data_IF_073034410058
#
_entry.id   IF_073034410058
#
_cell.length_a   1.000
_cell.length_b   1.000
_cell.length_c   1.000
_cell.angle_alpha   90.00
_cell.angle_beta   90.00
_cell.angle_gamma   90.00
#
_symmetry.space_group_name_H-M   'P 1'
#
loop_
_entity.id
_entity.type
_entity.pdbx_description
1 polymer ?
#
# COMPACT_ATOMS: atom_id res chain seq x y z
N UNK A 1 26.45 -16.82 21.14
CA UNK A 1 26.80 -16.69 19.45
C UNK A 1 25.28 -16.77 19.03
N UNK A 2 24.68 -15.71 19.50
CA UNK A 2 22.85 -15.75 18.34
C UNK A 2 23.36 -15.81 17.25
N UNK A 3 22.96 -17.13 16.93
CA UNK A 3 23.25 -17.41 14.91
C UNK A 3 21.89 -17.03 14.03
N UNK A 4 22.28 -15.99 13.41
CA UNK A 4 21.67 -15.15 12.70
C UNK A 4 20.90 -16.31 11.27
N UNK A 5 19.75 -15.70 10.86
CA UNK A 5 19.50 -16.86 9.76
C UNK A 5 20.28 -16.92 8.57
N UNK A 6 21.25 -17.94 7.61
CA UNK A 6 21.91 -18.03 6.73
C UNK A 6 21.02 -17.38 5.37
N UNK A 7 22.23 -17.03 4.52
CA UNK A 7 21.56 -15.94 3.27
C UNK A 7 20.80 -16.90 2.29
N UNK A 8 20.91 -18.58 2.36
CA UNK A 8 20.85 -19.44 1.57
C UNK A 8 19.23 -19.61 1.80
N UNK A 9 19.05 -19.69 3.30
CA UNK A 9 17.51 -19.87 3.68
C UNK A 9 16.58 -18.99 3.54
N UNK A 10 17.42 -17.55 3.69
CA UNK A 10 16.61 -16.61 3.13
C UNK A 10 15.75 -16.70 2.36
N UNK A 11 16.78 -16.44 1.05
CA UNK A 11 16.60 -17.22 -0.45
C UNK A 11 15.55 -18.04 -0.40
N UNK A 12 15.75 -18.98 -0.37
CA UNK A 12 15.03 -20.37 -0.60
C UNK A 12 13.84 -19.81 -0.35
N UNK A 13 13.88 -19.50 0.98
CA UNK A 13 12.22 -19.32 1.94
C UNK A 13 11.57 -17.63 0.84
N UNK A 14 12.36 -16.77 0.59
CA UNK A 14 11.58 -15.72 -0.24
C UNK A 14 11.30 -16.63 -1.53
N UNK A 15 11.44 -17.58 -1.96
CA UNK A 15 10.91 -17.85 -3.20
C UNK A 15 10.11 -19.31 -3.59
N UNK A 16 9.73 -19.98 -2.04
CA UNK A 16 8.99 -20.66 -2.26
C UNK A 16 7.96 -20.53 -1.45
N UNK A 17 8.06 -19.17 -0.51
CA UNK A 17 6.74 -19.44 0.63
C UNK A 17 6.14 -18.00 0.14
N UNK A 18 6.73 -17.13 -0.58
CA UNK A 18 6.10 -15.89 -0.77
C UNK A 18 5.05 -15.70 -1.79
N UNK A 19 3.41 -15.73 -1.80
CA UNK A 19 2.46 -15.20 -2.97
C UNK A 19 2.42 -14.13 -3.30
N UNK A 20 3.25 -13.25 -3.73
CA UNK A 20 3.25 -12.00 -4.42
C UNK A 20 2.00 -11.16 -4.83
N UNK A 21 1.41 -9.90 -4.36
CA UNK A 21 0.23 -9.80 -5.07
C UNK A 21 0.92 -9.01 -6.25
N UNK A 22 1.76 -9.07 -6.27
CA UNK A 22 2.69 -7.82 -7.74
C UNK A 22 2.26 -8.77 -8.82
N UNK A 23 1.32 -7.56 -9.61
CA UNK A 23 0.72 -7.56 -10.89
C UNK A 23 1.52 -8.24 -12.03
N UNK A 24 3.10 -8.29 -11.66
CA UNK A 24 4.28 -8.38 -12.45
C UNK A 24 4.30 -9.98 -12.53
N UNK A 25 3.97 -10.48 -14.11
CA UNK A 25 4.63 -12.05 -14.45
C UNK A 25 6.27 -11.97 -14.34
N UNK A 26 6.97 -11.35 -12.93
CA UNK A 26 7.82 -11.11 -13.01
C UNK A 26 8.76 -12.35 -12.31
N UNK A 27 8.66 -13.65 -13.64
CA UNK A 27 9.50 -14.74 -13.12
C UNK A 27 10.34 -14.68 -12.04
N UNK A 28 10.08 -15.64 -10.90
CA UNK A 28 11.57 -15.63 -9.64
C UNK A 28 12.72 -15.64 -10.06
N UNK A 29 12.97 -16.36 -11.19
CA UNK A 29 13.86 -16.31 -11.75
C UNK A 29 14.87 -15.42 -12.59
N UNK A 30 14.22 -14.32 -12.88
CA UNK A 30 13.96 -12.87 -13.76
C UNK A 30 14.73 -12.12 -12.22
N UNK A 31 14.11 -12.38 -11.29
CA UNK A 31 13.96 -11.26 -10.25
C UNK A 31 15.82 -11.67 -9.32
N UNK A 32 15.52 -13.05 -9.40
CA UNK A 32 16.87 -14.05 -9.02
C UNK A 32 17.62 -13.59 -9.32
N UNK A 33 18.16 -13.53 -10.69
CA UNK A 33 19.08 -13.23 -11.74
C UNK A 33 19.19 -11.86 -11.47
N UNK A 34 18.91 -10.67 -11.22
CA UNK A 34 18.91 -9.26 -11.68
C UNK A 34 19.28 -8.77 -9.98
N UNK A 35 18.74 -9.92 -9.17
CA UNK A 35 19.46 -9.82 -7.39
C UNK A 35 21.02 -10.17 -7.53
N UNK A 36 21.24 -10.93 -7.87
CA UNK A 36 22.84 -11.54 -8.58
C UNK A 36 23.91 -10.14 -9.06
N UNK A 37 23.25 -9.94 -10.16
CA UNK A 37 23.95 -8.52 -10.85
C UNK A 37 24.06 -7.47 -9.90
N UNK A 38 22.65 -7.36 -9.04
CA UNK A 38 22.56 -5.97 -8.27
C UNK A 38 22.61 -6.36 -6.81
N UNK A 39 23.64 -6.39 -5.99
CA UNK A 39 23.78 -6.79 -4.89
C UNK A 39 22.73 -6.21 -3.60
N UNK A 40 22.87 -4.56 -3.59
CA UNK A 40 21.63 -4.18 -3.24
C UNK A 40 20.37 -4.58 -2.83
N UNK A 41 19.95 -4.80 -4.31
CA UNK A 41 18.49 -5.37 -4.32
C UNK A 41 18.56 -7.00 -3.48
N UNK A 42 19.28 -7.74 -3.91
CA UNK A 42 19.55 -8.98 -2.97
C UNK A 42 19.62 -9.01 -1.54
N UNK A 43 20.36 -8.37 -1.01
CA UNK A 43 20.16 -7.89 0.03
C UNK A 43 18.66 -7.26 0.72
N UNK A 44 18.24 -6.68 -0.35
CA UNK A 44 16.78 -6.06 0.21
C UNK A 44 15.82 -7.33 -0.13
N UNK A 45 15.29 -8.09 -0.83
CA UNK A 45 15.21 -9.69 -1.18
C UNK A 45 15.18 -10.54 0.25
N UNK A 46 16.28 -10.27 0.66
CA UNK A 46 16.77 -11.46 1.73
C UNK A 46 16.06 -10.60 3.29
N UNK A 47 16.39 -9.49 3.33
CA UNK A 47 15.91 -8.81 4.52
C UNK A 47 14.32 -8.58 4.12
N UNK A 48 13.68 -8.42 3.45
CA UNK A 48 12.20 -8.99 3.50
C UNK A 48 11.53 -10.52 4.07
N UNK A 49 12.48 -11.26 3.49
CA UNK A 49 12.38 -12.82 3.95
C UNK A 49 12.34 -13.02 5.20
N UNK A 50 13.90 -12.06 5.83
CA UNK A 50 14.01 -12.01 7.01
C UNK A 50 12.68 -11.65 7.69
N UNK A 51 11.91 -10.56 7.54
CA UNK A 51 11.02 -9.41 7.81
C UNK A 51 9.74 -10.42 8.12
N UNK A 52 9.50 -11.41 6.99
CA UNK A 52 8.20 -12.32 6.80
C UNK A 52 8.58 -13.52 7.97
N UNK A 53 9.81 -13.91 7.53
CA UNK A 53 9.74 -14.96 8.83
C UNK A 53 9.76 -14.44 10.34
N UNK A 54 10.07 -13.33 10.85
CA UNK A 54 9.82 -12.65 12.07
C UNK A 54 8.32 -12.63 12.62
N UNK A 55 7.74 -12.38 11.42
CA UNK A 55 6.23 -12.27 11.14
C UNK A 55 5.08 -13.45 11.58
N UNK A 56 6.17 -14.52 11.14
CA UNK A 56 5.40 -15.81 11.57
C UNK A 56 6.20 -16.69 12.33
N UNK A 57 7.32 -16.28 12.79
CA UNK A 57 8.26 -17.37 13.21
C UNK A 57 7.79 -16.79 15.54
N UNK A 58 7.32 -17.73 16.28
CA UNK A 58 7.47 -17.56 17.41
C UNK A 58 8.50 -17.43 17.89
N UNK A 59 9.99 -17.73 17.39
CA UNK A 59 10.93 -17.08 18.34
C UNK A 59 11.82 -15.90 16.92
N UNK A 60 11.20 -14.67 17.41
CA UNK A 60 11.69 -13.82 16.55
C UNK A 60 13.51 -13.65 16.33
N UNK A 61 13.91 -13.50 17.57
CA UNK A 61 15.57 -13.07 17.65
C UNK A 61 16.13 -13.60 16.05
N UNK A 62 16.54 -14.72 15.78
CA UNK A 62 17.31 -15.35 14.59
C UNK A 62 16.71 -14.05 13.60
N UNK A 63 15.64 -14.15 13.28
CA UNK A 63 15.17 -13.24 12.06
C UNK A 63 15.46 -11.88 12.10
N UNK A 64 15.29 -10.81 13.60
CA UNK A 64 15.48 -9.90 13.27
C UNK A 64 16.94 -9.35 13.34
N UNK A 65 17.98 -10.36 13.54
CA UNK A 65 19.30 -10.03 13.52
C UNK A 65 19.51 -9.98 12.14
N UNK A 66 19.15 -11.26 11.72
CA UNK A 66 19.13 -11.54 9.59
C UNK A 66 18.33 -10.18 8.94
N UNK A 67 17.44 -9.68 9.25
CA UNK A 67 16.77 -8.45 8.65
C UNK A 67 17.42 -7.30 8.90
N UNK A 68 17.79 -7.06 10.23
CA UNK A 68 18.81 -5.65 10.70
C UNK A 68 20.16 -5.61 9.74
N UNK A 69 20.79 -6.83 9.69
CA UNK A 69 22.04 -7.43 8.86
C UNK A 69 21.65 -6.85 7.22
N UNK A 70 20.86 -7.45 6.83
CA UNK A 70 20.56 -7.56 5.70
C UNK A 70 19.97 -6.56 4.90
N UNK A 71 18.94 -5.58 6.26
CA UNK A 71 18.64 -3.87 5.74
C UNK A 71 19.75 -3.02 6.07
N UNK A 72 20.71 -3.13 6.83
CA UNK A 72 21.60 -2.62 6.81
C UNK A 72 22.29 -2.34 5.23
N UNK A 73 23.13 -3.77 4.98
CA UNK A 73 23.45 -4.32 3.80
C UNK A 73 22.73 -3.30 2.20
N UNK A 74 21.60 -3.21 2.28
CA UNK A 74 20.68 -3.13 1.49
C UNK A 74 20.77 -1.76 1.51
N UNK A 75 19.92 -0.78 2.68
CA UNK A 75 20.17 0.53 2.78
C UNK A 75 21.70 1.55 2.66
N UNK A 76 22.60 0.69 2.41
CA UNK A 76 24.04 1.09 2.36
C UNK A 76 24.37 1.08 0.37
N UNK A 77 24.32 -0.30 0.25
CA UNK A 77 24.27 -0.52 -1.38
C UNK A 77 23.22 0.38 -2.12
N UNK A 78 22.20 0.79 -1.98
CA UNK A 78 21.11 1.17 -2.58
C UNK A 78 21.23 2.56 -2.32
N UNK A 79 21.96 3.17 -1.49
CA UNK A 79 22.36 4.45 -0.99
C UNK A 79 23.69 5.07 -2.64
N UNK A 80 24.74 3.99 -2.16
CA UNK A 80 25.50 4.31 -3.07
C UNK A 80 25.23 4.17 -4.78
N UNK A 81 24.17 3.03 -4.62
CA UNK A 81 23.57 3.17 -6.59
C UNK A 81 22.81 4.42 -6.67
N UNK A 82 22.15 5.03 -5.88
CA UNK A 82 21.28 6.40 -6.15
C UNK A 82 22.43 7.22 -6.67
N UNK A 83 23.54 7.20 -6.08
CA UNK A 83 24.23 8.68 -5.90
C UNK A 83 25.33 8.19 -7.94
N UNK A 84 25.25 7.22 -8.26
CA UNK A 84 25.61 6.77 -9.53
C UNK A 84 25.01 6.93 -10.76
N UNK A 85 25.48 7.30 -11.75
CA UNK A 85 24.70 7.53 -13.10
C UNK A 85 23.57 6.88 -13.48
N UNK A 86 22.49 7.08 -14.26
CA UNK A 86 21.66 5.89 -14.43
C UNK A 86 21.53 5.54 -15.95
N UNK A 87 22.99 5.01 -16.27
CA UNK A 87 23.01 4.93 -17.67
C UNK A 87 23.04 2.77 -17.91
N UNK A 88 22.60 2.05 -17.23
CA UNK A 88 22.43 1.09 -17.60
C UNK A 88 21.01 0.67 -17.09
N UNK A 89 20.07 -0.02 -17.64
CA UNK A 89 18.52 -0.07 -17.51
C UNK A 89 17.84 -1.51 -16.45
N UNK A 90 19.21 -2.53 -16.24
CA UNK A 90 19.36 -3.03 -15.10
C UNK A 90 19.59 -2.53 -14.09
N UNK A 91 20.63 -1.89 -14.01
CA UNK A 91 19.98 -0.76 -12.87
C UNK A 91 19.43 0.23 -12.36
N UNK A 92 18.86 0.67 -13.10
CA UNK A 92 17.44 1.46 -13.55
C UNK A 92 16.22 0.72 -12.69
N UNK A 93 16.18 -0.52 -13.32
CA UNK A 93 15.20 -1.72 -13.27
C UNK A 93 15.26 -1.97 -11.47
N UNK A 94 16.33 -2.44 -11.14
CA UNK A 94 16.91 -2.81 -9.90
C UNK A 94 16.76 -1.75 -8.71
N UNK A 95 16.99 -0.63 -9.16
CA UNK A 95 16.65 0.61 -7.90
C UNK A 95 15.44 0.44 -7.79
N UNK A 96 14.29 0.44 -8.53
CA UNK A 96 13.05 0.42 -8.00
C UNK A 96 12.38 -0.79 -7.46
N UNK A 97 12.70 -1.68 -7.97
CA UNK A 97 12.53 -2.82 -7.19
C UNK A 97 12.83 -2.84 -5.94
N UNK A 98 14.08 -2.19 -5.46
CA UNK A 98 14.93 -2.28 -4.65
C UNK A 98 13.73 -0.90 -3.34
N UNK A 99 13.58 -0.16 -4.03
CA UNK A 99 12.52 0.74 -3.56
C UNK A 99 11.16 0.15 -3.21
N UNK A 100 10.72 -0.26 -4.15
CA UNK A 100 9.53 -1.18 -3.65
C UNK A 100 9.95 -2.14 -2.58
N UNK A 101 10.68 -3.12 -1.88
CA UNK A 101 10.27 -4.07 -1.54
C UNK A 101 11.12 -3.14 -0.24
N UNK A 102 11.80 -2.01 -0.07
CA UNK A 102 12.07 -1.01 1.12
C UNK A 102 10.98 -0.70 1.74
N UNK A 103 10.12 -0.26 0.88
CA UNK A 103 8.85 0.19 1.36
C UNK A 103 7.65 -0.44 1.54
N UNK A 104 8.07 -2.23 1.44
CA UNK A 104 7.45 -3.33 2.19
C UNK A 104 8.40 -3.17 3.89
N UNK A 105 9.31 -3.29 3.58
CA UNK A 105 10.02 -3.07 4.61
C UNK A 105 9.78 -2.70 5.88
N UNK A 106 9.72 -1.17 5.50
CA UNK A 106 9.54 -0.49 6.27
C UNK A 106 7.95 0.06 6.64
N UNK A 107 7.27 -0.49 6.17
CA UNK A 107 5.48 -0.49 6.45
C UNK A 107 5.25 -1.60 7.08
N UNK A 108 5.58 -2.75 7.06
CA UNK A 108 6.59 -3.99 8.37
C UNK A 108 6.96 -3.81 9.42
N UNK A 109 7.92 -2.64 9.50
CA UNK A 109 8.49 -2.29 10.62
C UNK A 109 7.40 -1.97 11.90
N UNK A 110 6.81 -2.50 12.33
CA UNK A 110 5.62 -2.55 13.27
C UNK A 110 5.66 -3.89 14.17
N UNK A 111 5.71 -4.01 15.73
CA UNK A 111 5.92 -5.21 16.32
C UNK A 111 4.47 -5.79 16.76
N UNK A 112 3.46 -4.31 16.89
CA UNK A 112 2.59 -4.86 17.60
C UNK A 112 1.57 -3.57 16.58
N UNK A 113 -0.12 -3.67 16.93
CA UNK A 113 -0.85 -2.09 16.30
C UNK A 113 -1.48 -1.46 17.83
N UNK A 114 -0.82 -1.56 18.97
CA UNK A 114 -0.81 -0.70 20.01
C UNK A 114 -1.34 1.06 19.41
N UNK A 115 -2.50 1.36 19.35
CA UNK A 115 -2.43 2.50 18.52
C UNK A 115 -1.75 3.98 19.65
N UNK A 116 -1.76 3.67 20.53
CA UNK A 116 -0.80 4.45 21.53
C UNK A 116 0.61 5.30 20.66
N UNK A 117 1.51 3.90 20.41
CA UNK A 117 2.33 4.20 19.18
C UNK A 117 2.59 4.90 17.88
N UNK A 118 0.97 5.36 17.26
CA UNK A 118 1.04 5.97 16.06
C UNK A 118 1.33 6.98 16.42
N UNK A 119 2.09 7.54 14.96
CA UNK A 119 2.26 9.36 14.83
C UNK A 119 1.86 10.02 15.44
N UNK A 120 0.54 10.03 14.82
CA UNK A 120 -0.43 11.18 15.48
C UNK A 120 -0.36 11.37 16.94
N UNK A 121 0.12 10.04 17.92
CA UNK A 121 0.30 10.53 19.02
C UNK A 121 1.82 11.13 19.66
N UNK A 122 2.17 10.70 18.82
CA UNK A 122 4.34 11.14 18.94
C UNK A 122 4.48 12.59 18.70
N UNK A 123 5.19 13.04 19.06
CA UNK A 123 6.15 14.36 19.51
C UNK A 123 7.36 14.85 18.48
N UNK A 124 7.65 12.95 17.76
CA UNK A 124 8.77 13.19 17.70
C UNK A 124 9.07 13.67 16.00
N UNK A 125 10.27 14.27 15.53
CA UNK A 125 10.22 15.52 14.33
C UNK A 125 10.01 14.35 13.04
N UNK A 126 10.32 13.06 13.32
CA UNK A 126 10.45 12.03 12.72
C UNK A 126 9.40 11.20 12.07
N UNK A 127 8.10 11.34 13.09
CA UNK A 127 7.51 10.64 13.25
C UNK A 127 6.17 10.10 11.82
N UNK A 128 6.71 10.97 10.93
CA UNK A 128 6.00 10.47 9.59
C UNK A 128 7.22 9.78 8.77
N UNK A 129 8.52 9.84 9.28
CA UNK A 129 9.78 9.17 8.33
C UNK A 129 8.90 7.98 7.27
N UNK A 130 8.33 7.04 8.31
CA UNK A 130 8.09 5.59 7.86
C UNK A 130 6.53 5.96 6.02
N UNK A 131 6.36 7.25 6.30
CA UNK A 131 5.27 7.68 4.90
C UNK A 131 6.35 8.34 4.13
N UNK A 132 7.05 9.06 4.84
CA UNK A 132 7.88 9.94 3.83
C UNK A 132 8.82 9.21 2.75
N UNK A 133 8.90 7.75 3.21
CA UNK A 133 9.54 6.93 2.46
C UNK A 133 8.88 6.48 1.19
N UNK A 134 7.46 6.20 1.61
CA UNK A 134 6.72 5.89 0.74
C UNK A 134 6.59 6.87 -0.34
N UNK A 135 6.26 8.12 -0.02
CA UNK A 135 5.87 9.14 -1.21
C UNK A 135 7.59 9.47 -1.72
N UNK A 136 8.68 9.14 -1.40
CA UNK A 136 9.81 8.98 -2.16
C UNK A 136 9.42 8.25 -3.35
N UNK A 137 8.65 7.03 -3.59
CA UNK A 137 8.98 6.22 -4.44
C UNK A 137 7.87 6.60 -5.96
N UNK A 138 7.15 7.59 -6.00
CA UNK A 138 6.68 8.17 -7.18
C UNK A 138 7.93 8.84 -7.62
N UNK A 139 8.88 9.97 -7.00
CA UNK A 139 9.65 10.05 -8.02
C UNK A 139 10.25 9.63 -8.59
N UNK A 140 10.99 9.09 -7.90
CA UNK A 140 12.05 7.77 -7.80
C UNK A 140 11.76 7.23 -9.01
N UNK A 141 10.62 6.53 -9.09
CA UNK A 141 9.84 6.13 -10.42
C UNK A 141 9.71 6.93 -12.02
N UNK A 142 9.90 8.15 -11.79
CA UNK A 142 9.60 8.74 -13.03
C UNK A 142 10.88 9.56 -13.20
N UNK A 143 12.23 9.93 -12.47
CA UNK A 143 13.23 9.71 -12.82
C UNK A 143 13.89 8.85 -12.99
N UNK A 144 13.02 7.19 -13.01
CA UNK A 144 14.22 6.33 -13.05
C UNK A 144 13.10 5.93 -14.97
N UNK A 145 12.61 6.84 -15.63
CA UNK A 145 11.71 6.45 -16.74
C UNK A 145 12.42 5.85 -18.01
N UNK A 146 13.50 6.92 -18.07
CA UNK A 146 13.87 6.73 -19.66
C UNK A 146 14.65 6.01 -19.55
N UNK A 147 15.50 4.94 -18.96
CA UNK A 147 16.27 3.84 -18.64
C UNK A 147 15.63 2.70 -18.49
N UNK A 148 14.59 1.82 -18.04
CA UNK A 148 13.87 1.38 -18.19
C UNK A 148 13.36 0.99 -19.29
N UNK A 149 13.22 -0.34 -19.42
CA UNK A 149 11.81 -1.03 -20.28
C UNK A 149 10.73 -0.54 -19.80
N UNK A 150 10.15 -0.37 -21.40
CA UNK A 150 8.78 0.04 -21.57
C UNK A 150 7.43 -0.67 -20.63
N UNK A 151 7.54 -1.97 -20.65
CA UNK A 151 6.60 -2.92 -20.08
C UNK A 151 6.97 -3.27 -18.50
N UNK A 152 7.69 -3.42 -17.81
CA UNK A 152 7.52 -3.71 -16.49
C UNK A 152 6.74 -3.22 -15.47
N UNK A 153 6.72 -1.54 -15.66
CA UNK A 153 6.36 -0.65 -14.48
C UNK A 153 5.47 0.40 -15.01
N UNK A 154 5.50 0.99 -16.60
CA UNK A 154 4.47 1.57 -17.00
C UNK A 154 2.96 1.38 -16.52
N UNK A 155 2.39 0.36 -16.25
CA UNK A 155 0.88 0.34 -16.31
C UNK A 155 0.55 0.59 -14.51
N UNK A 156 1.77 0.23 -13.91
CA UNK A 156 1.12 0.40 -12.31
C UNK A 156 1.62 1.84 -11.74
N UNK A 157 2.18 2.72 -12.36
CA UNK A 157 2.60 3.64 -11.88
C UNK A 157 2.58 4.69 -12.73
N UNK A 158 2.18 4.71 -13.89
CA UNK A 158 1.60 5.81 -14.75
C UNK A 158 0.62 7.00 -14.49
N UNK A 159 0.48 7.75 -14.14
CA UNK A 159 -0.69 8.54 -13.79
C UNK A 159 -2.18 8.89 -14.64
N UNK A 160 -1.84 9.00 -15.91
CA UNK A 160 -2.77 9.33 -17.60
C UNK A 160 -3.32 7.62 -17.20
N UNK A 161 -3.29 6.65 -16.72
CA UNK A 161 -3.85 5.29 -16.62
C UNK A 161 -4.26 5.72 -15.26
N UNK A 162 -4.06 6.03 -14.27
CA UNK A 162 -4.91 5.88 -12.93
C UNK A 162 -6.21 6.88 -13.28
N UNK A 163 -6.52 7.20 -14.21
CA UNK A 163 -7.41 8.44 -14.27
C UNK A 163 -8.49 7.71 -14.98
N UNK A 164 -7.44 6.71 -16.33
CA UNK A 164 -8.33 6.42 -17.51
C UNK A 164 -8.86 4.92 -17.34
N UNK A 165 -7.91 4.45 -15.81
CA UNK A 165 -8.67 3.07 -15.19
C UNK A 165 -9.38 2.94 -14.35
N UNK A 166 -9.41 4.10 -13.37
CA UNK A 166 -10.92 4.47 -12.70
C UNK A 166 -11.79 4.63 -13.20
N UNK A 167 -11.93 5.72 -14.98
CA UNK A 167 -13.14 5.85 -15.24
C UNK A 167 -13.61 4.73 -16.06
N UNK A 168 -12.25 3.72 -16.48
CA UNK A 168 -12.56 2.35 -17.26
C UNK A 168 -13.65 1.24 -15.99
N UNK A 169 -12.76 0.91 -14.72
CA UNK A 169 -14.00 0.68 -13.62
C UNK A 169 -14.72 1.32 -13.39
N UNK A 170 -15.31 2.04 -13.43
CA UNK A 170 -16.36 2.65 -12.94
C UNK A 170 -17.66 2.31 -14.67
N UNK A 171 -17.09 1.72 -15.78
CA UNK A 171 -17.72 1.34 -16.72
C UNK A 171 -17.52 0.24 -17.28
N UNK A 172 -17.01 -1.24 -16.20
CA UNK A 172 -17.26 -2.40 -16.02
C UNK A 172 -18.00 -2.98 -14.95
N UNK A 173 -18.20 -1.64 -13.60
CA UNK A 173 -19.00 -2.11 -12.62
C UNK A 173 -20.04 -1.85 -12.63
N UNK A 174 -20.87 -0.72 -13.91
CA UNK A 174 -22.35 -0.31 -13.71
C UNK A 174 -21.86 0.83 -13.38
N UNK A 175 -21.08 1.35 -12.61
CA UNK A 175 -21.02 2.37 -11.79
C UNK A 175 -21.30 3.96 -13.24
N UNK A 176 -21.12 3.48 -14.53
CA UNK A 176 -20.99 4.69 -15.73
C UNK A 176 -22.08 5.28 -15.71
N UNK A 177 -23.22 5.06 -15.42
CA UNK A 177 -24.46 6.34 -15.18
C UNK A 177 -24.91 6.76 -14.11
N UNK A 178 -24.06 6.70 -13.04
CA UNK A 178 -24.08 7.27 -11.91
C UNK A 178 -22.78 8.30 -11.44
N UNK A 179 -21.46 7.84 -11.88
CA UNK A 179 -20.53 8.56 -11.79
C UNK A 179 -20.04 9.43 -12.86
N UNK A 180 -20.16 10.92 -13.29
CA UNK A 180 -19.77 12.09 -12.70
C UNK A 180 -18.78 11.58 -11.29
N UNK A 181 -17.83 11.64 -11.01
CA UNK A 181 -17.47 11.37 -9.55
C UNK A 181 -17.75 12.42 -8.23
N UNK A 182 -19.38 12.88 -8.38
CA UNK A 182 -19.97 13.79 -7.48
C UNK A 182 -19.82 13.12 -6.16
N UNK A 183 -18.50 14.05 -5.13
CA UNK A 183 -18.59 13.73 -3.87
C UNK A 183 -20.09 13.79 -3.04
N UNK A 184 -20.40 12.39 -2.40
CA UNK A 184 -21.24 12.95 -1.07
C UNK A 184 -21.17 13.98 -0.77
N UNK A 185 -22.39 14.53 -0.84
CA UNK A 185 -22.49 16.05 -0.32
C UNK A 185 -21.56 16.93 1.25
N UNK A 186 -20.99 15.40 2.09
CA UNK A 186 -20.41 15.79 3.05
C UNK A 186 -18.92 15.56 2.95
N UNK A 187 -18.75 15.27 1.82
CA UNK A 187 -17.49 15.02 1.44
C UNK A 187 -17.21 16.26 0.58
N UNK A 188 -17.76 16.47 -0.28
CA UNK A 188 -18.00 18.08 -1.31
C UNK A 188 -17.43 19.12 -0.77
N UNK A 189 -18.19 19.20 0.52
CA UNK A 189 -18.07 20.50 1.56
C UNK A 189 -16.33 20.49 2.14
N UNK A 190 -15.97 19.35 2.35
CA UNK A 190 -14.47 19.75 2.53
C UNK A 190 -13.63 19.44 1.55
N UNK A 191 -13.70 18.51 0.25
CA UNK A 191 -12.63 18.05 -0.47
C UNK A 191 -13.26 18.27 -1.69
N UNK A 192 -14.09 19.50 -2.40
CA UNK A 192 -14.54 19.49 -3.50
C UNK A 192 -14.56 20.86 -4.30
N UNK A 193 -13.58 21.79 -3.39
CA UNK A 193 -12.88 23.35 -3.71
C UNK A 193 -11.82 23.16 -4.46
N UNK A 194 -11.99 23.39 -5.74
CA UNK A 194 -10.67 23.42 -6.48
C UNK A 194 -9.93 25.10 -6.25
N UNK A 195 -10.21 25.46 -5.23
CA UNK A 195 -9.05 27.01 -5.21
C UNK A 195 -7.83 26.84 -5.28
N UNK A 196 -7.22 28.14 -5.52
CA UNK A 196 -5.78 28.23 -5.89
C UNK A 196 -4.66 27.80 -5.52
N UNK A 197 -4.90 26.41 -4.06
CA UNK A 197 -4.36 25.28 -3.43
C UNK A 197 -4.38 23.88 -3.99
N UNK A 198 -5.27 23.81 -4.98
CA UNK A 198 -6.07 22.92 -5.34
C UNK A 198 -5.40 21.10 -5.64
N UNK A 199 -5.95 20.60 -5.21
CA UNK A 199 -5.72 19.24 -6.07
C UNK A 199 -5.32 18.38 -4.78
N UNK A 200 -4.52 19.00 -3.62
CA UNK A 200 -3.94 18.62 -2.23
C UNK A 200 -4.80 17.44 -1.66
N UNK A 201 -6.34 17.88 -1.50
CA UNK A 201 -7.19 16.68 -0.88
C UNK A 201 -7.83 16.38 -2.50
N UNK A 202 -8.26 17.07 -3.34
CA UNK A 202 -9.51 16.71 -4.03
C UNK A 202 -9.08 15.37 -4.91
N UNK A 203 -7.79 15.15 -5.72
CA UNK A 203 -7.26 14.37 -5.90
C UNK A 203 -7.03 12.92 -5.48
N UNK A 204 -6.54 12.95 -4.12
CA UNK A 204 -6.65 11.86 -3.06
C UNK A 204 -7.97 11.04 -2.77
N UNK A 205 -9.25 12.68 -2.86
CA UNK A 205 -10.41 11.87 -2.00
C UNK A 205 -11.38 11.49 -2.91
N UNK A 206 -10.83 12.10 -4.02
CA UNK A 206 -11.64 11.20 -5.62
C UNK A 206 -11.09 9.48 -5.57
N UNK A 207 -9.73 9.55 -5.31
CA UNK A 207 -9.08 8.10 -5.69
C UNK A 207 -9.91 7.06 -4.08
N UNK A 208 -9.89 7.59 -3.13
CA UNK A 208 -10.54 6.66 -1.53
C UNK A 208 -11.85 6.43 -2.23
N UNK A 209 -12.31 7.64 -2.42
CA UNK A 209 -13.91 6.97 -2.62
C UNK A 209 -14.44 6.18 -3.87
N UNK A 210 -13.50 6.61 -4.99
CA UNK A 210 -13.28 5.00 -6.35
C UNK A 210 -12.90 3.70 -5.15
N UNK A 211 -12.27 4.05 -4.86
CA UNK A 211 -11.13 2.78 -4.34
C UNK A 211 -12.35 1.77 -2.88
N UNK A 212 -13.10 2.21 -2.51
CA UNK A 212 -14.38 2.37 -1.62
C UNK A 212 -15.41 1.06 -1.90
N UNK A 213 -15.34 1.39 -4.10
CA UNK A 213 -16.25 0.44 -4.35
C UNK A 213 -15.35 -0.83 -5.19
N UNK A 214 -14.00 -1.09 -4.96
CA UNK A 214 -13.31 -1.77 -5.49
C UNK A 214 -12.87 -2.95 -4.64
N UNK A 215 -13.12 -4.66 -4.89
CA UNK A 215 -12.64 -5.00 -4.47
C UNK A 215 -11.68 -5.54 -4.00
N UNK A 216 -11.25 -5.89 -2.68
CA UNK A 216 -9.93 -5.54 -2.14
C UNK A 216 -9.20 -7.24 -2.39
N UNK A 217 -9.18 -7.47 -3.58
CA UNK A 217 -8.47 -8.60 -4.41
C UNK A 217 -6.95 -8.22 -4.51
N UNK A 218 -6.15 -9.26 -4.36
CA UNK A 218 -4.74 -9.19 -4.87
C UNK A 218 -4.43 -8.46 -5.74
N UNK A 219 -4.70 -8.35 -7.14
CA UNK A 219 -4.83 -7.44 -8.39
C UNK A 219 -5.38 -6.45 -8.04
N UNK A 220 -6.26 -6.25 -7.40
CA UNK A 220 -6.65 -5.06 -7.25
C UNK A 220 -5.95 -3.85 -6.28
N UNK A 221 -4.64 -4.64 -5.28
CA UNK A 221 -4.27 -4.01 -4.10
C UNK A 221 -3.24 -2.82 -5.13
N UNK A 222 -3.17 -2.75 -5.97
CA UNK A 222 -1.67 -1.79 -6.54
C UNK A 222 -2.54 -0.83 -7.15
N UNK A 223 -4.10 -0.87 -7.57
CA UNK A 223 -4.85 0.04 -7.41
C UNK A 223 -5.20 0.78 -5.73
N UNK A 224 -5.24 0.32 -4.88
CA UNK A 224 -5.33 1.11 -3.60
C UNK A 224 -3.77 1.85 -3.33
N UNK A 225 -2.61 1.49 -3.54
CA UNK A 225 -1.55 2.20 -3.78
C UNK A 225 -1.83 3.60 -4.54
N UNK A 226 -2.52 3.30 -6.06
CA UNK A 226 -2.70 4.96 -6.54
C UNK A 226 -3.31 6.00 -5.63
N UNK A 227 -3.10 5.83 -4.18
CA UNK A 227 -3.80 6.66 -3.37
C UNK A 227 -2.37 7.74 -3.10
N UNK A 228 -1.23 7.17 -3.07
CA UNK A 228 -0.30 7.84 -3.46
C UNK A 228 0.48 8.44 -4.58
N UNK A 229 -0.13 8.03 -5.30
CA UNK A 229 0.57 8.27 -7.16
C UNK A 229 -0.25 9.62 -7.31
N UNK A 230 -1.28 10.02 -7.02
CA UNK A 230 -1.81 11.13 -6.68
C UNK A 230 -1.80 12.51 -5.40
N UNK A 231 -0.90 12.06 -4.84
CA UNK A 231 -0.88 13.02 -4.40
C UNK A 231 0.80 14.24 -4.83
N UNK A 232 0.62 14.84 -4.23
CA UNK A 232 1.55 15.93 -4.71
C UNK A 232 3.24 15.75 -4.30
N UNK A 233 3.92 16.09 -5.29
CA UNK A 233 5.25 15.51 -5.79
C UNK A 233 6.21 16.90 -4.56
N UNK A 234 5.60 18.11 -4.13
CA UNK A 234 5.67 18.93 -3.30
C UNK A 234 5.06 18.01 -2.16
N UNK A 235 4.48 17.49 -1.83
CA UNK A 235 4.71 16.84 -0.20
C UNK A 235 3.57 17.64 0.48
N UNK A 236 2.54 18.32 0.22
CA UNK A 236 1.72 19.75 0.55
C UNK A 236 0.74 18.59 1.71
N UNK A 237 0.27 17.42 1.06
CA UNK A 237 -0.54 16.52 2.17
C UNK A 237 -0.06 16.23 3.36
N UNK A 238 1.26 15.97 3.51
CA UNK A 238 2.30 15.25 4.03
C UNK A 238 2.67 16.13 5.08
N UNK A 239 2.59 17.89 4.50
CA UNK A 239 3.14 18.87 5.74
C UNK A 239 1.76 19.02 6.63
N UNK A 240 0.28 18.85 5.49
CA UNK A 240 -1.59 19.24 6.17
C UNK A 240 -0.73 17.61 7.79
N UNK A 241 -0.64 16.54 7.11
CA UNK A 241 -0.78 15.55 8.32
C UNK A 241 0.17 16.23 9.43
N UNK A 242 1.35 16.38 9.17
CA UNK A 242 2.51 16.97 9.79
C UNK A 242 1.67 18.05 11.28
N UNK A 243 1.25 19.09 10.38
CA UNK A 243 0.31 20.51 11.09
C UNK A 243 -0.83 19.44 11.89
N UNK A 244 -1.57 18.33 11.76
CA UNK A 244 -2.64 17.22 12.14
C UNK A 244 -4.21 18.38 11.80
N UNK A 245 -3.76 18.67 10.56
CA UNK A 245 -5.54 19.17 9.83
C UNK A 245 -5.80 17.96 9.53
N UNK A 246 -6.99 18.15 10.28
CA UNK A 246 -8.21 17.08 10.17
C UNK A 246 -8.72 16.57 9.27
N UNK A 247 -8.74 17.25 7.58
CA UNK A 247 -9.32 16.52 6.54
C UNK A 247 -8.41 15.75 6.35
N UNK A 248 -7.00 16.13 6.30
CA UNK A 248 -5.60 15.14 5.76
C UNK A 248 -5.68 14.33 6.90
N UNK A 249 -5.74 14.08 8.15
CA UNK A 249 -5.50 12.85 9.06
C UNK A 249 -7.07 12.37 8.62
N UNK A 250 -8.26 12.63 8.50
CA UNK A 250 -9.73 11.93 8.19
C UNK A 250 -8.97 11.40 6.94
N UNK A 251 -8.71 12.00 6.00
CA UNK A 251 -8.84 11.42 4.10
C UNK A 251 -7.58 10.43 4.23
N UNK A 252 -6.45 10.31 5.35
CA UNK A 252 -5.39 9.27 5.73
C UNK A 252 -5.90 8.02 5.92
N UNK A 253 -7.13 8.24 7.05
CA UNK A 253 -7.68 7.53 8.21
C UNK A 253 -8.66 6.46 7.29
N UNK A 254 -9.06 6.99 6.19
CA UNK A 254 -10.40 6.65 5.35
C UNK A 254 -9.57 4.85 5.02
N UNK A 255 -8.46 6.20 4.32
CA UNK A 255 -7.67 5.17 2.84
C UNK A 255 -6.73 4.08 3.99
N UNK A 256 -5.95 4.34 5.01
CA UNK A 256 -5.80 2.94 6.18
C UNK A 256 -6.70 2.14 6.22
N UNK A 257 -8.15 2.52 6.45
CA UNK A 257 -9.68 1.81 6.45
C UNK A 257 -9.54 1.07 5.55
N UNK A 258 -9.86 1.39 4.23
CA UNK A 258 -9.76 0.89 3.21
C UNK A 258 -8.54 -0.42 2.37
N UNK A 259 -7.06 -0.04 3.19
CA UNK A 259 -6.46 -0.74 3.13
C UNK A 259 -6.69 -1.89 4.06
N UNK A 260 -6.98 -1.53 5.52
CA UNK A 260 -7.18 -3.02 6.17
C UNK A 260 -8.45 -4.06 5.84
N UNK A 261 -9.19 -3.72 4.75
CA UNK A 261 -9.66 -4.77 3.82
C UNK A 261 -8.71 -6.23 3.40
N UNK A 262 -7.27 -5.52 3.10
CA UNK A 262 -6.28 -6.58 2.88
C UNK A 262 -5.95 -7.51 4.02
N UNK A 263 -5.26 -8.80 4.09
CA UNK A 263 -4.77 -9.82 4.83
C UNK A 263 -3.51 -9.62 4.52
N UNK A 264 -2.37 -8.72 3.81
CA UNK A 264 -1.17 -9.10 4.43
C UNK A 264 -0.45 -9.02 5.58
N UNK A 265 0.59 -9.95 5.58
CA UNK A 265 1.27 -10.30 6.99
C UNK A 265 2.32 -8.72 7.23
N UNK A 266 2.43 -7.78 5.93
CA UNK A 266 3.32 -6.87 5.66
C UNK A 266 2.80 -5.56 6.12
N UNK A 267 0.94 -5.55 6.10
CA UNK A 267 0.31 -4.38 5.77
C UNK A 267 -0.83 -4.17 7.86
N UNK A 268 -0.85 -5.33 7.75
CA UNK A 268 -2.09 -5.69 8.60
C UNK A 268 -1.86 -4.92 10.13
N UNK A 269 -0.57 -4.91 10.42
CA UNK A 269 -0.30 -4.36 12.45
C UNK A 269 0.18 -2.91 12.02
N UNK A 270 0.52 -2.66 10.90
CA UNK A 270 0.92 -0.74 10.96
C UNK A 270 -0.87 -0.56 10.70
N UNK A 271 -1.45 -0.55 9.61
CA UNK A 271 -2.62 -0.69 8.77
C UNK A 271 -3.75 -0.79 10.46
N UNK A 272 -3.96 -1.46 11.08
CA UNK A 272 -4.64 -1.62 12.30
C UNK A 272 -4.59 -0.52 13.27
N UNK A 273 -3.32 -0.33 13.43
CA UNK A 273 -2.44 0.21 14.54
C UNK A 273 -3.14 1.97 14.05
N UNK A 274 -2.31 2.39 13.13
CA UNK A 274 -2.74 3.72 12.38
C UNK A 274 -4.13 4.02 12.15
N UNK A 275 -4.91 3.55 11.92
CA UNK A 275 -6.18 3.81 11.32
C UNK A 275 -6.87 3.52 12.84
N UNK A 276 -6.88 2.93 13.72
CA UNK A 276 -7.36 2.94 15.34
C UNK A 276 -7.06 4.29 15.58
N UNK A 277 -6.03 4.82 16.07
CA UNK A 277 -5.29 5.89 16.46
C UNK A 277 -5.93 6.84 15.60
N UNK A 278 -5.99 6.85 14.42
CA UNK A 278 -6.78 8.53 13.51
C UNK A 278 -7.74 8.13 14.50
N UNK A 279 -9.04 7.32 14.41
CA UNK A 279 -10.13 6.84 14.77
C UNK A 279 -10.22 7.77 16.44
N UNK A 280 -9.60 7.47 16.78
CA UNK A 280 -9.59 7.88 18.68
C UNK A 280 -8.95 9.14 18.49
N UNK A 281 -7.88 9.63 17.87
CA UNK A 281 -7.57 11.21 17.63
C UNK A 281 -8.36 12.50 17.47
N UNK A 282 -9.45 11.73 16.26
CA UNK A 282 -10.52 12.67 16.12
C UNK A 282 -12.05 12.98 16.70
N UNK A 283 -12.14 11.54 17.82
CA UNK A 283 -12.94 11.41 18.81
C UNK A 283 -12.80 12.33 19.67
N UNK A 284 -11.73 12.23 20.08
CA UNK A 284 -11.14 13.19 21.29
C UNK A 284 -10.83 14.74 20.86
N UNK A 285 -10.86 15.14 19.36
CA UNK A 285 -10.92 16.32 18.62
C UNK A 285 -12.32 16.68 19.20
N UNK A 286 -13.35 16.03 19.26
CA UNK A 286 -15.06 16.06 19.43
C UNK A 286 -15.30 16.53 17.99
N UNK A 287 -14.57 15.73 17.00
CA UNK A 287 -15.20 16.76 15.69
C UNK A 287 -16.63 16.21 15.30
N UNK A 288 -17.08 14.96 15.74
CA UNK A 288 -18.79 14.04 15.87
C UNK A 288 -19.63 15.10 16.07
N UNK A 289 -19.39 15.75 17.40
CA UNK A 289 -19.99 17.03 17.80
C UNK A 289 -20.39 18.65 16.97
N UNK A 290 -19.18 18.48 16.08
CA UNK A 290 -19.37 19.95 15.32
C UNK A 290 -19.99 20.26 14.18
N UNK A 291 -20.35 19.25 13.63
CA UNK A 291 -21.60 19.52 12.48
C UNK A 291 -22.64 18.00 11.87
N UNK A 292 -22.94 18.20 11.04
CA UNK A 292 -23.71 16.62 10.51
C UNK A 292 -22.92 16.12 9.27
N UNK A 293 -22.30 16.97 9.03
CA UNK A 293 -20.93 17.05 7.95
C UNK A 293 -20.08 15.69 8.75
N UNK A 294 -19.49 15.93 9.67
CA UNK A 294 -18.64 15.31 10.61
C UNK A 294 -18.88 14.36 10.96
N UNK A 295 -20.44 13.75 11.67
CA UNK A 295 -21.06 12.66 11.47
C UNK A 295 -20.47 11.62 10.49
N UNK A 296 -20.98 11.79 9.50
CA UNK A 296 -21.32 11.26 9.12
C UNK A 296 -20.08 10.96 8.05
N UNK A 297 -18.84 11.85 7.60
CA UNK A 297 -17.52 11.30 7.76
C UNK A 297 -17.18 10.54 8.85
N UNK A 298 -16.98 10.09 9.98
CA UNK A 298 -17.00 9.98 10.96
C UNK A 298 -17.61 8.26 10.43
N UNK A 299 -18.59 8.40 10.44
CA UNK A 299 -19.42 6.89 9.78
C UNK A 299 -18.90 6.57 9.07
N UNK A 300 -18.71 7.06 7.90
CA UNK A 300 -17.63 6.14 6.87
C UNK A 300 -16.53 6.10 7.11
N UNK A 301 -15.41 7.05 7.90
CA UNK A 301 -14.00 5.65 8.52
C UNK A 301 -14.44 5.05 9.21
N UNK A 302 -15.34 4.87 10.53
CA UNK A 302 -15.52 3.69 11.00
C UNK A 302 -16.03 2.47 10.01
N UNK A 303 -16.98 2.31 9.53
CA UNK A 303 -17.40 1.11 8.33
C UNK A 303 -16.16 0.97 7.26
N UNK A 304 -14.96 1.75 7.01
CA UNK A 304 -14.28 1.82 5.98
C UNK A 304 -13.56 0.45 5.58
N UNK A 305 -13.03 -0.39 6.60
CA UNK A 305 -12.43 -1.65 6.46
C UNK A 305 -13.33 -2.63 6.31
N UNK A 306 -14.60 -2.38 6.17
CA UNK A 306 -15.82 -3.22 5.87
C UNK A 306 -15.67 -3.30 4.45
N UNK A 307 -15.70 -4.70 3.93
CA UNK A 307 -16.25 -4.74 2.26
C UNK A 307 -17.44 -5.26 2.26
N UNK A 308 -18.42 -4.15 2.22
CA UNK A 308 -20.10 -4.78 1.40
C UNK A 308 -20.16 -6.25 0.81
N UNK A 309 -20.57 -7.25 1.48
CA UNK A 309 -21.08 -7.86 0.71
C UNK A 309 -21.90 -8.04 -0.23
N UNK A 310 -21.97 -8.14 -1.50
CA UNK A 310 -22.83 -7.80 -2.57
C UNK A 310 -24.11 -8.15 -2.12
N UNK A 311 -25.28 -7.25 -1.92
CA UNK A 311 -26.71 -7.95 -1.50
C UNK A 311 -26.64 -9.30 -2.54
N UNK A 312 -27.30 -10.29 -1.78
CA UNK A 312 -27.71 -11.22 -2.60
C UNK A 312 -28.84 -11.51 -3.59
N UNK A 313 -28.50 -11.20 -4.77
CA UNK A 313 -29.65 -10.97 -5.51
C UNK A 313 -30.72 -12.50 -5.07
N UNK A 314 -31.89 -12.16 -4.94
CA UNK A 314 -32.56 -13.20 -4.47
C UNK A 314 -32.54 -14.16 -6.21
N UNK A 315 -32.53 -15.36 -6.06
CA UNK A 315 -32.67 -15.86 -7.52
C UNK A 315 -34.12 -15.72 -8.29
N UNK A 316 -34.00 -14.55 -9.03
CA UNK A 316 -35.15 -14.34 -10.16
C UNK A 316 -35.18 -15.84 -10.70
N UNK A 317 -36.13 -16.30 -10.72
CA UNK A 317 -36.31 -17.96 -11.76
C UNK A 317 -36.71 -17.40 -12.88
N UNK A 318 -35.29 -17.94 -13.38
CA UNK A 318 -35.44 -17.78 -15.32
C UNK A 318 -34.57 -18.94 -15.38
N UNK A 319 -35.41 -19.77 -15.82
CA UNK A 319 -34.77 -20.96 -16.64
C UNK A 319 -33.41 -21.15 -17.20
N UNK A 320 -32.78 -22.55 -16.75
CA UNK A 320 -32.13 -23.24 -17.48
C UNK A 320 -31.04 -22.38 -18.79
N UNK A 321 -29.98 -22.28 -19.15
CA UNK A 321 -29.37 -22.35 -20.01
C UNK A 321 -27.58 -21.85 -19.86
N UNK A 322 -27.13 -23.02 -20.25
CA UNK A 322 -25.30 -23.37 -20.01
C UNK A 322 -24.69 -22.20 -19.19
N UNK A 323 -24.94 -22.19 -17.90
CA UNK A 323 -23.40 -21.20 -17.04
C UNK A 323 -22.22 -22.02 -17.32
N UNK A 324 -21.35 -21.19 -17.93
CA UNK A 324 -20.23 -21.72 -17.89
C UNK A 324 -19.36 -20.87 -16.79
N UNK A 325 -19.59 -22.24 -15.23
CA UNK A 325 -18.88 -21.26 -14.07
C UNK A 325 -17.41 -20.71 -14.20
N UNK A 326 -17.41 -19.38 -14.43
CA UNK A 326 -16.27 -18.98 -14.18
C UNK A 326 -15.75 -18.85 -12.84
N UNK A 327 -14.65 -19.35 -12.72
CA UNK A 327 -14.28 -19.56 -11.03
C UNK A 327 -13.85 -18.62 -10.32
N UNK A 328 -14.56 -18.44 -9.15
CA UNK A 328 -14.99 -17.31 -8.60
C UNK A 328 -13.39 -16.89 -7.82
N UNK A 329 -12.76 -15.20 -8.01
CA UNK A 329 -11.10 -15.28 -7.14
C UNK A 329 -11.52 -15.48 -5.60
N UNK A 330 -10.73 -16.05 -5.31
CA UNK A 330 -10.38 -16.23 -3.61
C UNK A 330 -9.87 -14.96 -3.41
N UNK A 331 -10.90 -15.11 -1.57
CA UNK A 331 -10.17 -14.14 -0.97
C UNK A 331 -8.87 -14.08 -0.78
N UNK A 332 -8.02 -12.82 -0.56
CA UNK A 332 -6.60 -13.49 -0.04
C UNK A 332 -6.74 -13.91 1.19
N UNK A 333 -6.31 -14.55 1.29
CA UNK A 333 -6.07 -15.50 2.49
C UNK A 333 -4.81 -16.24 2.28
N UNK A 334 -3.36 -16.44 2.95
CA UNK A 334 -2.30 -16.42 3.23
C UNK A 334 -2.76 -18.31 3.54
N UNK A 335 -2.84 -18.98 3.41
CA UNK A 335 -2.86 -20.15 4.13
C UNK A 335 -1.67 -20.64 4.84
N UNK A 336 -2.15 -20.56 6.05
CA UNK A 336 -0.94 -20.73 7.17
C UNK A 336 -0.55 -22.15 6.87
N UNK A 337 0.37 -22.59 5.84
CA UNK A 337 1.18 -23.69 5.49
C UNK A 337 2.56 -23.75 6.55
N UNK A 338 2.40 -23.86 7.90
CA UNK A 338 3.32 -24.19 8.82
C UNK A 338 3.01 -25.23 10.01
N UNK A 339 3.93 -26.50 9.58
CA UNK A 339 4.16 -27.63 10.29
C UNK A 339 5.45 -27.75 10.20
N UNK A 340 6.53 -27.50 11.28
CA UNK A 340 8.04 -28.01 11.56
C UNK A 340 9.00 -26.83 10.64
N UNK A 341 9.43 -26.08 10.73
CA UNK A 341 10.98 -25.80 10.74
C UNK A 341 11.64 -25.31 11.90
#
# INVERSE_FOLDING_TARGET
MSRGIPRHALLHHFFTSFKWPFPYNYEASQLLALGNSQPFLLDTLLAVAASHLRHHSVVKQPSRLAEQSQGSLALNGFRAALQRPRDDPKTAEAIVLTALFLNVLFFSAVEDDDPAKSWIFSRQPDRLAWLSLQLGFKPLVMSTNAFRRDDVFTDVFCLPQVFYYIRLCSRYTGLCSRTTAVFPLHWQHLFGSDGHKGRVFHDPARVALHLSHIEPTCDNFFLYCKFFVVMDIELRFRDLLEREDERAVWLFGYWLGLLNRFQFWWTGLRVRMEWTAIRLWLDRRGVRGRSMTWIKLMRDLDTAAEWPQPAQEEPDEVTDMDHVQLPWPRRCQEVDSWVHC
#
